data_IF_750580236403
#
_entry.id   IF_750580236403
#
_cell.length_a   1.000
_cell.length_b   1.000
_cell.length_c   1.000
_cell.angle_alpha   90.00
_cell.angle_beta   90.00
_cell.angle_gamma   90.00
#
_symmetry.space_group_name_H-M   'P 1'
#
loop_
_entity.id
_entity.type
_entity.pdbx_description
1 polymer ?
#
# COMPACT_ATOMS: atom_id res chain seq x y z
N UNK A 1 11.97 -13.32 21.41
CA UNK A 1 12.33 -12.03 20.58
C UNK A 1 11.78 -11.41 19.23
N UNK A 2 10.60 -10.94 19.17
CA UNK A 2 9.67 -10.93 18.60
C UNK A 2 10.47 -9.84 17.16
N UNK A 3 10.94 -10.29 16.12
CA UNK A 3 11.11 -8.76 14.90
C UNK A 3 10.38 -7.94 14.53
N UNK A 4 10.57 -6.97 15.60
CA UNK A 4 9.80 -5.46 15.32
C UNK A 4 10.06 -5.25 13.99
N UNK A 5 8.37 -5.58 13.32
CA UNK A 5 8.63 -5.56 12.14
C UNK A 5 8.46 -3.96 11.81
N UNK A 6 9.23 -3.74 10.58
CA UNK A 6 9.28 -2.40 10.38
C UNK A 6 8.24 -1.51 9.96
N UNK A 7 7.97 -0.52 9.99
CA UNK A 7 6.65 -0.22 9.72
C UNK A 7 6.61 0.46 7.92
N UNK A 8 6.06 0.34 7.00
CA UNK A 8 5.91 1.24 5.71
C UNK A 8 4.94 1.01 5.09
N UNK A 9 5.01 1.93 4.03
CA UNK A 9 3.76 1.84 3.37
C UNK A 9 4.39 1.57 1.88
N UNK A 10 3.30 0.52 1.71
CA UNK A 10 3.20 0.03 0.18
C UNK A 10 2.61 0.23 -0.80
N UNK A 11 2.67 0.38 -1.71
CA UNK A 11 1.75 0.86 -3.03
C UNK A 11 1.87 0.18 -4.16
N UNK A 12 0.48 -0.25 -4.36
CA UNK A 12 0.22 -1.18 -5.39
C UNK A 12 -0.56 -0.70 -6.45
N UNK A 13 0.33 -0.75 -7.95
CA UNK A 13 0.24 -0.21 -8.97
C UNK A 13 -0.70 -0.65 -9.72
N UNK A 14 -1.72 -0.72 -10.00
CA UNK A 14 -2.99 -1.47 -10.78
C UNK A 14 -3.51 -1.01 -11.98
N UNK A 15 -3.98 -1.75 -12.86
CA UNK A 15 -4.76 -1.33 -13.84
C UNK A 15 -6.39 -0.82 -13.42
N UNK A 16 -7.04 0.13 -13.79
CA UNK A 16 -8.49 0.50 -13.15
C UNK A 16 -9.44 -0.94 -13.43
N UNK A 17 -8.81 -1.99 -14.40
CA UNK A 17 -10.03 -2.75 -14.77
C UNK A 17 -10.12 -4.07 -13.88
N UNK A 18 -8.98 -4.02 -12.78
CA UNK A 18 -8.89 -4.50 -11.31
C UNK A 18 -9.95 -3.55 -10.49
N UNK A 19 -10.40 -2.75 -10.64
CA UNK A 19 -10.07 -2.05 -9.29
C UNK A 19 -11.49 -2.69 -7.81
N UNK A 20 -12.44 -3.52 -8.76
CA UNK A 20 -13.30 -4.45 -7.48
C UNK A 20 -12.72 -5.87 -7.32
N UNK A 21 -11.40 -5.84 -7.42
CA UNK A 21 -10.56 -6.82 -7.40
C UNK A 21 -9.63 -6.73 -6.10
N UNK A 22 -9.58 -5.31 -5.08
CA UNK A 22 -8.88 -4.89 -4.33
C UNK A 22 -8.49 -6.06 -3.20
N UNK A 23 -9.54 -6.49 -2.53
CA UNK A 23 -9.49 -7.49 -1.58
C UNK A 23 -8.21 -8.61 -2.03
N UNK A 24 -8.35 -8.82 -3.60
CA UNK A 24 -7.62 -10.68 -4.18
C UNK A 24 -6.18 -9.81 -4.17
N UNK A 25 -6.22 -8.48 -4.71
CA UNK A 25 -4.55 -7.87 -4.62
C UNK A 25 -4.31 -7.82 -3.49
N UNK A 26 -4.98 -7.51 -2.14
CA UNK A 26 -4.40 -7.46 -0.75
C UNK A 26 -3.39 -8.65 -0.10
N UNK A 27 -4.80 -9.59 -0.60
CA UNK A 27 -4.20 -11.52 0.07
C UNK A 27 -3.49 -12.10 -0.53
N UNK A 28 -2.90 -11.74 -2.35
CA UNK A 28 -2.26 -12.26 -3.01
C UNK A 28 -0.87 -11.65 -2.82
N UNK A 29 -0.86 -10.35 -2.32
CA UNK A 29 0.71 -9.91 -2.19
C UNK A 29 0.89 -9.68 -0.74
N UNK A 30 -0.29 -10.23 0.29
CA UNK A 30 0.44 -11.47 2.05
C UNK A 30 0.57 -12.30 1.45
N UNK A 31 -0.06 -13.41 0.53
CA UNK A 31 0.59 -14.95 0.15
C UNK A 31 1.82 -14.92 -0.39
N UNK A 32 2.49 -13.65 -0.85
CA UNK A 32 3.80 -14.16 -1.79
C UNK A 32 5.36 -13.27 -1.23
N UNK A 33 4.60 -11.75 -0.37
CA UNK A 33 5.68 -11.02 -0.04
C UNK A 33 5.85 -11.18 1.56
N UNK A 34 5.29 -11.73 2.80
CA UNK A 34 4.88 -12.55 3.89
C UNK A 34 3.52 -11.88 4.59
N UNK A 35 3.17 -12.98 5.22
CA UNK A 35 1.39 -12.92 5.96
C UNK A 35 1.37 -11.50 6.69
N UNK A 36 0.09 -11.38 6.00
CA UNK A 36 -1.03 -10.79 6.87
C UNK A 36 -0.75 -9.92 7.94
N UNK A 37 -0.03 -8.64 8.53
CA UNK A 37 0.18 -8.35 9.75
C UNK A 37 -0.99 -8.90 10.90
N UNK A 38 -0.37 -9.86 12.26
CA UNK A 38 -1.54 -10.11 13.15
C UNK A 38 -2.50 -9.03 13.37
N UNK A 39 -3.82 -9.50 13.82
CA UNK A 39 -4.47 -8.23 14.12
C UNK A 39 -4.78 -7.25 12.92
N UNK A 40 -4.91 -7.62 11.90
CA UNK A 40 -5.45 -6.98 10.51
C UNK A 40 -4.30 -5.14 11.01
N UNK A 41 -2.78 -5.33 11.49
CA UNK A 41 -2.03 -4.52 11.76
C UNK A 41 -1.43 -3.91 10.49
N UNK A 42 -2.48 -3.62 9.47
CA UNK A 42 -2.64 -2.84 8.26
C UNK A 42 -3.59 -2.05 7.88
N UNK A 43 -3.91 -0.82 7.56
CA UNK A 43 -4.47 -0.30 6.63
C UNK A 43 -4.35 -0.03 5.30
N UNK A 44 -5.86 -0.51 4.61
CA UNK A 44 -5.83 -0.60 2.86
C UNK A 44 -6.39 0.82 2.63
N UNK A 45 -5.88 1.86 1.53
CA UNK A 45 -6.57 2.70 1.08
C UNK A 45 -6.65 2.65 -0.64
N UNK A 46 -7.60 2.47 -1.31
CA UNK A 46 -7.63 2.18 -2.37
C UNK A 46 -8.13 3.93 -3.04
N UNK A 47 -7.29 4.53 -4.21
CA UNK A 47 -7.04 5.37 -4.75
C UNK A 47 -7.50 5.44 -5.81
N UNK A 48 -8.56 6.56 -6.61
CA UNK A 48 -8.54 6.91 -8.01
C UNK A 48 -7.94 6.92 -8.72
N UNK A 49 -7.82 6.57 -9.72
CA UNK A 49 -6.79 7.06 -11.14
C UNK A 49 -7.20 8.29 -11.34
N UNK A 50 -5.88 8.78 -11.48
CA UNK A 50 -5.71 10.68 -12.19
C UNK A 50 -5.94 10.51 -13.77
N UNK A 51 -4.97 11.24 -14.27
CA UNK A 51 -5.12 11.42 -16.00
C UNK A 51 -4.57 9.56 -16.52
N UNK A 52 -4.58 8.97 -15.92
CA UNK A 52 -3.94 7.66 -16.26
C UNK A 52 -5.31 6.22 -16.11
N UNK A 53 -5.10 5.22 -16.36
CA UNK A 53 -6.02 4.17 -16.40
C UNK A 53 -5.36 3.13 -15.19
N UNK A 54 -4.15 4.20 -14.93
CA UNK A 54 -3.69 3.22 -13.11
C UNK A 54 -4.33 3.71 -12.03
N UNK A 55 -4.89 2.75 -11.37
CA UNK A 55 -5.08 3.10 -9.57
C UNK A 55 -3.98 2.56 -8.84
N UNK A 56 -4.46 3.15 -7.08
CA UNK A 56 -3.12 2.28 -6.77
C UNK A 56 -4.11 2.14 -5.13
N UNK A 57 -3.35 1.07 -4.53
CA UNK A 57 -4.08 0.82 -3.35
C UNK A 57 -2.89 1.03 -2.26
N UNK A 58 -2.80 1.89 -1.56
CA UNK A 58 -2.01 2.19 -0.43
C UNK A 58 -1.77 1.38 0.46
N UNK A 59 -0.81 0.62 0.74
CA UNK A 59 -1.02 -0.33 2.37
C UNK A 59 -0.27 0.19 3.21
N UNK A 60 -0.63 0.61 4.66
CA UNK A 60 0.09 1.01 5.88
C UNK A 60 0.28 -0.10 6.87
N UNK A 61 1.74 -0.99 6.74
CA UNK A 61 1.78 -1.81 7.04
C UNK A 61 2.44 -1.68 9.15
N UNK A 62 1.98 -2.31 9.79
CA UNK A 62 2.23 -2.16 11.25
C UNK A 62 1.86 -0.40 11.70
N UNK A 63 0.47 -0.22 11.12
CA UNK A 63 0.39 1.42 11.50
C UNK A 63 -0.37 1.73 12.87
N UNK A 64 -0.76 -0.09 13.13
CA UNK A 64 -1.75 0.34 14.73
C UNK A 64 -0.18 0.00 15.81
N UNK A 65 0.33 -0.46 15.61
CA UNK A 65 1.72 -0.63 15.98
C UNK A 65 2.82 0.49 16.31
N UNK A 66 2.44 1.25 15.51
CA UNK A 66 3.49 2.08 15.14
C UNK A 66 1.94 3.74 14.81
N UNK A 67 1.60 4.15 16.09
CA UNK A 67 0.79 4.74 15.48
C UNK A 67 1.21 6.87 14.78
N UNK A 68 2.61 6.90 15.86
CA UNK A 68 2.77 8.54 15.79
C UNK A 68 4.07 8.15 14.87
N UNK A 69 4.34 7.35 13.68
CA UNK A 69 5.31 8.19 13.09
C UNK A 69 5.26 8.80 11.59
N UNK A 70 6.78 9.93 12.03
CA UNK A 70 6.51 10.98 10.89
C UNK A 70 6.00 10.20 9.60
N UNK A 71 5.58 10.45 8.58
CA UNK A 71 5.48 10.26 7.61
C UNK A 71 6.57 10.24 6.46
N UNK A 72 7.14 11.50 6.71
CA UNK A 72 8.83 11.68 5.84
C UNK A 72 10.00 10.89 6.01
N UNK A 73 9.77 9.69 7.48
CA UNK A 73 10.31 8.53 7.63
C UNK A 73 10.23 6.98 7.32
N UNK A 74 8.93 7.46 6.81
CA UNK A 74 8.37 6.14 6.13
C UNK A 74 8.81 5.24 5.47
N UNK A 75 9.21 3.81 5.49
CA UNK A 75 9.59 3.64 4.48
C UNK A 75 8.80 3.13 2.82
N UNK A 76 9.22 3.47 2.29
CA UNK A 76 8.06 3.23 0.96
C UNK A 76 8.38 2.05 -0.05
N UNK A 77 7.95 1.08 -0.26
CA UNK A 77 7.92 0.26 -1.63
C UNK A 77 6.67 0.11 -2.35
N UNK A 78 7.14 0.18 -4.06
CA UNK A 78 5.80 0.36 -4.71
C UNK A 78 5.90 -1.03 -5.82
N UNK A 79 4.63 -1.57 -6.33
CA UNK A 79 4.61 -2.55 -6.65
C UNK A 79 3.72 -2.31 -8.24
N UNK A 80 4.35 -3.15 -9.33
CA UNK A 80 3.19 -2.95 -10.52
C UNK A 80 2.57 -4.07 -10.32
N UNK A 81 1.34 -4.05 -10.29
CA UNK A 81 0.21 -5.03 -10.29
C UNK A 81 0.13 -5.45 -12.07
N UNK A 82 -0.05 -6.89 -12.25
CA UNK A 82 -0.31 -7.28 -13.58
C UNK A 82 -1.02 -8.60 -13.26
N UNK A 83 -2.04 -8.85 -14.11
CA UNK A 83 -2.88 -10.05 -13.87
C UNK A 83 -2.73 -11.46 -15.05
N UNK A 84 -1.93 -12.26 -15.08
CA UNK A 84 -1.66 -13.35 -15.77
C UNK A 84 -2.39 -14.69 -15.50
N UNK A 85 -3.70 -14.86 -15.09
CA UNK A 85 -4.27 -16.02 -14.38
C UNK A 85 -4.36 -15.57 -12.73
N UNK A 86 -3.27 -15.63 -11.84
CA UNK A 86 -3.39 -14.81 -10.45
C UNK A 86 -2.54 -13.30 -11.01
N UNK A 87 -2.44 -12.52 -10.06
CA UNK A 87 -1.77 -11.33 -9.70
C UNK A 87 -0.29 -11.32 -9.31
N UNK A 88 0.55 -10.83 -9.78
CA UNK A 88 1.86 -10.72 -10.01
C UNK A 88 2.35 -9.23 -9.61
N UNK A 89 3.41 -9.46 -8.65
CA UNK A 89 3.77 -7.67 -8.02
C UNK A 89 4.99 -7.94 -8.21
N UNK A 90 6.03 -6.69 -9.14
CA UNK A 90 7.02 -6.28 -10.00
C UNK A 90 7.42 -5.10 -8.77
N UNK A 91 8.43 -5.47 -8.28
CA UNK A 91 8.92 -4.33 -7.71
C UNK A 91 9.81 -2.79 -8.33
N UNK A 92 9.36 -2.48 -7.87
CA UNK A 92 9.87 -0.70 -8.51
C UNK A 92 10.81 -0.26 -7.84
N UNK A 93 11.36 0.61 -8.38
CA UNK A 93 12.73 1.39 -8.00
C UNK A 93 12.59 2.32 -7.23
N UNK A 94 13.60 3.22 -6.51
CA UNK A 94 13.37 4.40 -5.63
C UNK A 94 12.82 5.57 -6.50
N UNK A 95 12.53 5.42 -7.85
CA UNK A 95 12.36 6.94 -8.35
C UNK A 95 10.46 6.92 -8.61
N UNK A 96 10.06 5.40 -8.58
CA UNK A 96 8.81 5.19 -8.53
C UNK A 96 8.11 5.50 -6.86
N UNK A 97 9.16 4.72 -5.84
CA UNK A 97 9.04 5.25 -4.44
C UNK A 97 8.71 6.79 -3.60
N UNK A 98 9.64 7.71 -4.52
CA UNK A 98 9.75 9.06 -4.79
C UNK A 98 8.23 9.70 -5.00
N UNK A 99 7.82 9.45 -6.24
CA UNK A 99 6.60 9.27 -6.83
C UNK A 99 5.91 9.95 -5.89
N UNK A 100 5.37 8.08 -5.44
CA UNK A 100 4.52 7.41 -4.70
C UNK A 100 4.27 8.58 -3.52
N UNK A 101 5.34 8.72 -2.74
CA UNK A 101 5.83 9.73 -1.48
C UNK A 101 4.63 10.89 -1.75
N UNK A 102 5.33 11.70 -3.02
CA UNK A 102 4.96 13.19 -3.36
C UNK A 102 3.44 13.03 -3.24
N UNK A 103 3.11 11.54 -4.55
CA UNK A 103 1.54 11.93 -4.44
C UNK A 103 0.99 11.83 -3.66
N UNK A 104 1.31 10.94 -2.25
CA UNK A 104 0.35 10.56 -1.36
C UNK A 104 0.50 11.86 -0.30
N UNK A 105 0.97 12.71 0.09
CA UNK A 105 1.57 13.89 0.41
C UNK A 105 0.91 15.23 -0.02
N UNK A 106 0.46 15.28 -1.59
CA UNK A 106 -0.33 16.03 -2.24
C UNK A 106 -1.73 15.80 -1.94
N UNK A 107 -1.80 14.83 -2.15
CA UNK A 107 -3.50 13.98 -1.38
C UNK A 107 -3.76 13.41 -0.45
N UNK A 108 -2.85 13.89 0.53
CA UNK A 108 -2.46 14.26 2.63
C UNK A 108 -3.59 12.79 2.66
N UNK A 109 -3.02 11.70 2.31
CA UNK A 109 -3.21 10.20 2.76
C UNK A 109 -2.26 9.87 4.12
N UNK A 110 -3.28 10.53 5.00
CA UNK A 110 -2.50 9.93 6.72
C UNK A 110 -2.07 8.08 6.66
N UNK A 111 -1.37 8.06 7.46
CA UNK A 111 -0.84 6.76 8.10
C UNK A 111 -1.70 6.02 9.19
N UNK A 112 -2.15 4.82 8.65
CA UNK A 112 -3.07 4.22 9.56
C UNK A 112 -4.66 4.56 9.78
N UNK A 113 -4.97 5.46 9.05
CA UNK A 113 -6.50 6.24 9.21
C UNK A 113 -7.60 5.40 8.34
N UNK A 114 -8.60 4.72 9.23
CA UNK A 114 -10.11 4.71 8.59
C UNK A 114 -10.30 6.11 8.91
N UNK A 115 -11.14 6.77 7.80
CA UNK A 115 -11.96 7.83 8.22
C UNK A 115 -12.83 7.19 9.16
N UNK A 116 -12.99 7.11 10.49
CA UNK A 116 -13.26 7.38 11.47
C UNK A 116 -13.71 8.87 11.96
N UNK A 117 -15.16 9.34 11.73
CA UNK A 117 -15.51 10.66 12.38
C UNK A 117 -15.28 11.71 11.02
N UNK A 118 -16.36 11.93 10.54
CA UNK A 118 -16.88 13.31 10.67
C UNK A 118 -18.29 12.78 10.49
#
# INVERSE_FOLDING_TARGET
>A
MGSISNPKRVVLRFSVQYEREEAAINEQFFALHGPEPPNKDFFSHLMAPNESSKMHIVLDIHCNSHPTIDNSMIAYEVYKVKKNGNFKFEKLDAVACQYARKRCELIRIKWGTSRSLI
#
